data_IF_313477991378
#
_entry.id   IF_313477991378
#
_cell.length_a   1.000
_cell.length_b   1.000
_cell.length_c   1.000
_cell.angle_alpha   90.00
_cell.angle_beta   90.00
_cell.angle_gamma   90.00
#
_symmetry.space_group_name_H-M   'P 1'
#
loop_
_entity.id
_entity.type
_entity.pdbx_description
1 polymer ?
#
# COMPACT_ATOMS: atom_id res chain seq x y z
N UNK A 1 21.05 19.75 -4.68
CA UNK A 1 20.01 18.61 -5.14
C UNK A 1 19.35 18.60 -4.07
N UNK A 2 18.29 18.04 -3.77
CA UNK A 2 16.64 18.08 -2.91
C UNK A 2 17.95 17.45 -1.85
N UNK A 3 17.27 16.91 -0.83
CA UNK A 3 17.85 15.91 0.46
C UNK A 3 16.60 14.69 0.00
N UNK A 4 16.88 13.54 -0.03
CA UNK A 4 16.42 12.21 -0.15
C UNK A 4 15.15 12.40 0.93
N UNK A 5 13.96 11.78 0.17
CA UNK A 5 12.97 11.23 1.14
C UNK A 5 12.47 9.80 1.27
N UNK A 6 12.04 10.01 2.60
CA UNK A 6 12.12 8.44 3.28
C UNK A 6 10.49 8.77 3.71
N UNK A 7 9.56 8.33 3.12
CA UNK A 7 7.71 8.28 4.08
C UNK A 7 8.24 6.75 5.22
N UNK A 8 7.34 7.37 6.16
CA UNK A 8 7.22 6.01 6.52
C UNK A 8 5.46 5.76 7.13
N UNK A 9 5.14 4.35 6.99
CA UNK A 9 3.88 3.53 7.17
C UNK A 9 3.97 2.66 8.49
N UNK A 10 3.28 2.28 9.27
CA UNK A 10 3.12 1.50 10.34
C UNK A 10 1.92 0.96 10.86
N UNK A 11 1.94 -0.22 11.71
CA UNK A 11 0.72 -0.24 12.39
C UNK A 11 1.92 -0.32 14.41
N UNK A 12 2.67 0.07 14.75
CA UNK A 12 2.93 0.30 15.55
C UNK A 12 2.87 1.73 16.50
N UNK A 13 1.96 2.57 16.03
CA UNK A 13 1.89 3.46 16.88
C UNK A 13 2.75 4.51 17.50
N UNK A 14 1.97 5.48 18.02
CA UNK A 14 3.28 6.15 18.75
C UNK A 14 3.32 6.37 19.73
N UNK A 15 2.89 5.56 20.65
CA UNK A 15 2.95 5.58 22.31
C UNK A 15 4.49 5.01 22.58
N UNK A 16 5.33 4.05 21.62
CA UNK A 16 6.27 3.68 21.42
C UNK A 16 7.38 3.96 21.09
N UNK A 17 8.64 3.60 21.30
CA UNK A 17 10.28 3.98 20.94
C UNK A 17 10.13 3.17 19.31
N UNK A 18 9.09 2.22 18.55
CA UNK A 18 9.60 1.76 17.61
C UNK A 18 10.19 2.24 16.29
N UNK A 19 9.36 3.57 15.87
CA UNK A 19 8.96 4.51 15.24
C UNK A 19 10.30 5.34 15.27
N UNK A 20 10.22 5.92 16.40
CA UNK A 20 11.67 6.97 16.56
C UNK A 20 13.02 5.38 16.03
N UNK A 21 12.86 4.34 16.57
CA UNK A 21 14.27 3.95 16.37
C UNK A 21 14.24 3.49 15.16
N UNK A 22 13.55 3.11 14.19
CA UNK A 22 13.40 3.03 12.96
C UNK A 22 14.27 4.28 11.82
N UNK A 23 13.00 5.15 12.34
CA UNK A 23 14.10 6.49 11.72
C UNK A 23 15.35 6.82 12.29
N UNK A 24 15.64 6.70 13.82
CA UNK A 24 17.35 7.02 13.76
C UNK A 24 17.85 5.83 13.12
N UNK A 25 17.35 4.62 12.88
CA UNK A 25 18.87 3.75 12.06
C UNK A 25 18.78 4.18 10.35
N UNK A 26 17.53 4.46 9.97
CA UNK A 26 17.50 6.09 8.35
C UNK A 26 18.38 6.98 8.83
N UNK A 27 18.51 8.17 9.48
CA UNK A 27 18.87 9.06 9.76
C UNK A 27 20.82 8.41 10.31
N UNK A 28 21.07 7.45 10.54
CA UNK A 28 22.32 7.09 10.55
C UNK A 28 23.04 6.66 9.88
N UNK A 29 21.87 6.11 8.76
CA UNK A 29 22.94 5.65 7.27
C UNK A 29 22.43 6.53 6.14
N UNK A 30 21.70 7.54 6.28
CA UNK A 30 21.33 9.26 5.52
C UNK A 30 21.26 9.97 6.38
N UNK A 31 22.45 11.19 6.87
CA UNK A 31 21.88 11.76 7.98
C UNK A 31 21.12 12.86 7.33
N UNK A 32 21.33 13.27 5.45
CA UNK A 32 20.18 14.24 5.31
C UNK A 32 18.87 13.66 4.89
N UNK A 33 18.73 12.68 5.10
CA UNK A 33 17.25 12.29 4.78
C UNK A 33 15.96 12.97 5.22
N UNK A 34 15.51 13.54 4.34
CA UNK A 34 13.93 14.10 5.08
C UNK A 34 12.85 12.80 4.99
N UNK A 35 12.19 12.73 7.07
CA UNK A 35 11.81 11.80 6.98
C UNK A 35 9.93 12.22 7.22
N UNK A 36 9.01 11.56 6.59
CA UNK A 36 7.88 11.70 6.40
C UNK A 36 6.89 10.83 6.92
N UNK A 37 6.22 11.17 7.74
CA UNK A 37 5.29 9.95 8.46
C UNK A 37 3.80 10.10 7.82
N UNK A 38 3.79 8.93 6.63
CA UNK A 38 2.53 8.60 6.35
C UNK A 38 1.36 8.58 6.90
N UNK A 39 1.49 7.53 7.88
CA UNK A 39 0.78 7.15 9.36
C UNK A 39 1.35 5.87 9.99
N UNK A 40 1.60 5.98 11.45
CA UNK A 40 1.75 5.00 12.51
C UNK A 40 0.16 4.26 13.30
N UNK A 41 -0.39 4.50 13.11
CA UNK A 41 -2.14 4.63 13.22
C UNK A 41 -2.97 3.95 12.84
N UNK A 42 -1.69 2.86 11.31
CA UNK A 42 -2.88 1.59 11.18
C UNK A 42 -3.32 1.01 12.19
N UNK A 43 -4.37 0.09 11.99
CA UNK A 43 -4.96 -0.70 12.83
C UNK A 43 -3.99 -1.87 12.72
N UNK A 44 -3.54 -2.90 13.93
CA UNK A 44 -2.21 -3.88 14.21
C UNK A 44 -2.96 -4.70 13.56
N UNK A 45 -1.73 -5.89 12.23
CA UNK A 45 -1.68 -6.14 11.51
C UNK A 45 -2.87 -6.00 10.33
N UNK A 46 -3.66 -5.04 10.09
CA UNK A 46 -4.53 -4.78 9.05
C UNK A 46 -3.39 -4.68 7.53
N UNK A 47 -2.80 -5.62 7.10
CA UNK A 47 -2.23 -5.45 5.73
C UNK A 47 -3.29 -4.62 4.92
N UNK A 48 -4.57 -5.01 4.53
CA UNK A 48 -5.38 -4.32 3.74
C UNK A 48 -5.65 -2.72 3.94
N UNK A 49 -5.67 -2.39 5.25
CA UNK A 49 -5.42 -0.92 5.70
C UNK A 49 -4.39 0.09 5.20
N UNK A 50 -3.49 -0.79 5.70
CA UNK A 50 -1.94 0.44 5.49
C UNK A 50 -1.74 0.04 3.84
N UNK A 51 -2.34 -0.62 2.92
CA UNK A 51 -1.65 -1.22 2.04
C UNK A 51 -2.68 -0.36 0.49
N UNK A 52 -4.36 0.60 1.54
CA UNK A 52 -4.94 1.19 0.80
C UNK A 52 -4.68 2.74 1.45
N UNK A 53 -3.81 3.04 2.78
CA UNK A 53 -3.24 4.26 3.32
C UNK A 53 -2.19 4.68 2.55
N UNK A 54 -1.17 3.44 1.93
CA UNK A 54 -0.16 3.66 1.46
C UNK A 54 -0.18 4.17 -0.35
N UNK A 55 -1.40 3.09 -1.03
CA UNK A 55 -1.31 2.94 -2.35
C UNK A 55 -2.25 4.54 -2.86
N UNK A 56 -3.19 5.21 -1.83
CA UNK A 56 -3.59 6.83 -2.08
C UNK A 56 -2.69 7.73 -1.87
N UNK A 57 -1.60 7.92 -1.00
CA UNK A 57 -0.86 9.04 -0.68
C UNK A 57 0.42 8.99 -1.52
N UNK A 58 1.02 7.87 -1.78
CA UNK A 58 2.44 7.34 -2.67
C UNK A 58 2.53 8.37 -3.96
N UNK A 59 1.67 8.90 -4.24
CA UNK A 59 1.10 9.34 -5.64
C UNK A 59 2.05 11.11 -5.38
N UNK A 60 1.56 11.42 -4.23
CA UNK A 60 1.63 12.84 -3.89
C UNK A 60 2.86 13.48 -3.49
N UNK A 61 4.29 11.93 -3.63
CA UNK A 61 5.54 12.22 -3.02
C UNK A 61 6.18 12.51 -4.71
N UNK A 62 7.07 13.07 -4.45
CA UNK A 62 8.32 12.77 -5.58
C UNK A 62 8.70 11.26 -5.95
N UNK A 63 8.81 11.19 -7.45
CA UNK A 63 9.12 9.44 -7.63
C UNK A 63 10.23 9.07 -7.56
N UNK A 64 11.36 9.86 -6.79
CA UNK A 64 12.70 9.09 -5.95
C UNK A 64 12.36 9.35 -4.39
N UNK A 65 11.36 9.37 -4.12
CA UNK A 65 10.88 8.74 -2.41
C UNK A 65 10.82 7.29 -2.53
N UNK A 66 11.68 6.97 -1.47
CA UNK A 66 11.57 5.72 -0.50
C UNK A 66 10.45 5.74 0.21
N UNK A 67 9.48 4.85 0.24
CA UNK A 67 8.63 4.52 1.11
C UNK A 67 8.54 3.07 1.29
N UNK A 68 9.06 3.56 2.98
CA UNK A 68 9.03 2.53 4.14
C UNK A 68 7.40 1.49 4.50
N UNK A 69 7.48 0.50 4.81
CA UNK A 69 6.36 0.32 5.14
C UNK A 69 6.30 -0.87 5.63
N UNK A 70 5.81 -1.11 7.21
CA UNK A 70 6.17 -2.27 7.68
C UNK A 70 4.61 -2.45 8.80
N UNK A 71 3.58 -3.03 8.16
CA UNK A 71 2.92 -3.40 8.88
C UNK A 71 2.34 -5.26 8.22
N UNK A 72 3.15 -5.82 9.46
CA UNK A 72 3.86 -7.62 9.34
C UNK A 72 3.56 -8.06 10.12
N UNK A 73 2.23 -9.14 10.69
CA UNK A 73 2.01 -9.99 11.59
C UNK A 73 3.03 -11.53 11.27
N UNK A 74 3.42 -11.35 10.06
CA UNK A 74 4.96 -12.34 9.93
C UNK A 74 6.28 -12.75 10.35
N UNK A 75 6.35 -11.21 10.98
CA UNK A 75 7.80 -10.89 11.23
C UNK A 75 8.16 -11.81 12.12
N UNK A 76 9.47 -12.73 11.63
CA UNK A 76 10.41 -13.62 12.15
C UNK A 76 9.76 -15.10 11.55
N UNK A 77 9.09 -15.18 10.27
CA UNK A 77 8.32 -16.32 9.51
C UNK A 77 9.66 -16.50 8.35
N UNK A 78 9.34 -16.93 7.61
CA UNK A 78 9.49 -17.55 6.03
C UNK A 78 8.89 -16.39 5.16
N UNK A 79 8.41 -15.35 5.55
CA UNK A 79 7.58 -14.33 4.24
C UNK A 79 9.23 -13.68 4.22
N UNK A 80 8.97 -13.07 2.63
CA UNK A 80 10.12 -12.67 2.21
C UNK A 80 10.07 -10.97 2.49
N UNK A 81 11.56 -10.69 2.74
CA UNK A 81 11.62 -8.91 2.68
C UNK A 81 11.90 -8.42 1.22
N UNK A 82 10.84 -7.63 0.95
CA UNK A 82 11.24 -7.33 -0.42
C UNK A 82 11.83 -5.73 -0.11
N UNK A 83 11.73 -5.29 -1.56
CA UNK A 83 12.08 -4.41 -2.34
C UNK A 83 11.34 -3.99 -3.75
N UNK A 84 10.62 -3.41 -3.98
CA UNK A 84 9.83 -2.75 -5.19
C UNK A 84 10.12 -1.15 -5.71
N UNK A 85 11.07 -1.32 -6.84
CA UNK A 85 11.23 0.11 -7.38
C UNK A 85 10.03 0.22 -9.10
N UNK A 86 9.60 1.40 -8.39
CA UNK A 86 8.51 1.66 -9.61
C UNK A 86 8.93 2.63 -10.33
N UNK A 87 8.60 3.58 -11.48
CA UNK A 87 8.44 4.64 -11.99
C UNK A 87 8.11 6.10 -11.09
N UNK A 88 7.44 6.01 -9.62
CA UNK A 88 6.97 6.48 -8.92
C UNK A 88 7.29 6.10 -7.28
N UNK A 89 8.72 5.46 -7.10
CA UNK A 89 9.19 5.42 -6.13
C UNK A 89 10.06 4.27 -5.80
N UNK A 90 10.45 3.93 -4.85
CA UNK A 90 11.07 2.72 -4.42
C UNK A 90 10.10 2.05 -2.86
N UNK A 91 9.71 0.74 -2.87
CA UNK A 91 8.98 0.67 -1.93
C UNK A 91 9.66 -0.70 -0.82
N UNK A 92 9.86 -0.11 0.32
CA UNK A 92 10.35 -1.53 1.09
C UNK A 92 9.85 -1.77 2.18
N UNK A 93 9.86 -3.30 2.49
CA UNK A 93 8.75 -3.57 3.15
C UNK A 93 8.74 -5.46 3.40
N UNK A 94 7.52 -5.88 4.03
CA UNK A 94 7.06 -7.70 3.70
C UNK A 94 6.28 -7.73 2.38
N UNK A 95 6.51 -8.59 1.54
CA UNK A 95 6.09 -9.64 0.94
C UNK A 95 4.44 -10.07 1.44
N UNK A 96 3.99 -9.03 1.92
CA UNK A 96 2.75 -9.75 2.87
C UNK A 96 1.14 -9.00 1.75
N UNK A 97 1.76 -8.78 0.56
CA UNK A 97 0.25 -7.63 0.03
C UNK A 97 -0.02 -6.58 0.48
N UNK A 98 1.17 -5.87 1.23
CA UNK A 98 1.43 -4.50 1.75
C UNK A 98 1.34 -3.63 0.60
N UNK A 99 1.63 -3.68 -0.98
CA UNK A 99 2.05 -3.37 -1.99
C UNK A 99 1.08 -3.89 -3.02
N UNK A 100 -0.14 -3.90 -2.80
CA UNK A 100 -0.69 -4.42 -3.97
C UNK A 100 -1.75 -3.57 -4.84
N UNK A 101 -1.55 -1.65 -3.74
CA UNK A 101 -2.57 -1.22 -4.53
C UNK A 101 -1.11 -0.49 -5.52
N UNK A 102 0.10 -0.42 -5.06
CA UNK A 102 1.53 -0.05 -6.00
C UNK A 102 0.92 -0.80 -6.95
N UNK A 103 1.17 -2.41 -6.72
CA UNK A 103 1.19 -3.68 -7.90
C UNK A 103 0.34 -2.82 -8.92
N UNK A 104 -1.11 -3.10 -8.81
CA UNK A 104 -1.94 -2.70 -9.56
C UNK A 104 -2.17 -1.55 -10.39
N UNK A 105 -2.09 -0.30 -9.58
CA UNK A 105 -1.56 1.07 -9.99
C UNK A 105 -0.16 0.92 -11.33
N UNK A 106 0.80 -0.02 -11.29
CA UNK A 106 1.18 -0.21 -12.54
C UNK A 106 1.13 -1.10 -13.20
N UNK A 107 -0.07 -1.99 -13.33
CA UNK A 107 -0.23 -2.54 -13.53
C UNK A 107 -0.38 -4.08 -14.09
N UNK A 108 0.31 -4.95 -12.59
CA UNK A 108 0.44 -5.92 -12.16
C UNK A 108 -0.51 -7.05 -12.57
N UNK A 109 0.04 -8.10 -13.20
CA UNK A 109 -1.02 -9.56 -13.61
C UNK A 109 -0.91 -10.75 -12.71
N UNK A 110 -2.13 -11.20 -12.51
CA UNK A 110 -1.98 -12.64 -12.35
C UNK A 110 -0.56 -13.73 -13.00
N UNK A 111 -0.30 -14.18 -11.55
CA UNK A 111 1.10 -14.91 -12.22
C UNK A 111 0.68 -16.17 -11.80
N UNK A 112 -1.30 -16.88 -11.38
CA UNK A 112 -1.19 -18.43 -11.24
C UNK A 112 -2.97 -18.20 -11.17
N UNK A 113 -3.46 -19.34 -11.76
CA UNK A 113 -5.10 -19.20 -12.05
C UNK A 113 -5.66 -19.13 -11.23
N UNK A 114 -6.64 -18.55 -10.81
CA UNK A 114 -7.66 -18.15 -10.00
C UNK A 114 -8.28 -19.10 -8.89
N UNK A 115 -8.06 -19.45 -7.91
CA UNK A 115 -9.68 -20.52 -6.97
C UNK A 115 -10.51 -19.60 -7.32
N UNK A 116 -11.73 -20.92 -7.62
CA UNK A 116 -12.94 -20.63 -7.94
C UNK A 116 -13.85 -19.68 -7.12
N UNK A 117 -13.50 -19.82 -6.22
CA UNK A 117 -14.02 -19.23 -5.15
C UNK A 117 -13.21 -18.12 -4.30
N UNK A 118 -12.27 -17.45 -5.40
CA UNK A 118 -11.78 -16.19 -5.19
C UNK A 118 -12.25 -14.93 -4.98
N UNK A 119 -12.00 -14.20 -3.14
CA UNK A 119 -12.95 -13.35 -3.07
C UNK A 119 -11.92 -11.91 -3.09
N UNK A 120 -12.64 -10.45 -3.16
CA UNK A 120 -11.74 -9.21 -2.95
C UNK A 120 -10.93 -9.05 -1.95
N UNK A 121 -9.56 -8.67 -2.05
CA UNK A 121 -8.70 -9.04 -0.98
C UNK A 121 -8.36 -10.35 -0.75
N UNK A 122 -8.69 -11.45 -0.94
CA UNK A 122 -7.92 -12.58 -1.05
C UNK A 122 -6.01 -12.43 -1.35
N UNK A 123 -5.43 -13.33 -0.76
CA UNK A 123 -4.06 -13.36 -1.27
C UNK A 123 -3.59 -14.43 -2.45
N UNK A 124 -3.44 -13.59 -3.30
CA UNK A 124 -2.60 -14.08 -4.71
C UNK A 124 -1.39 -13.72 -5.01
N UNK A 125 -0.73 -14.44 -5.98
CA UNK A 125 0.72 -14.25 -6.68
C UNK A 125 0.47 -13.06 -7.72
N UNK A 126 1.16 -12.38 -8.27
CA UNK A 126 1.23 -11.19 -9.17
C UNK A 126 2.29 -11.23 -9.91
N UNK A 127 2.56 -11.41 -10.91
CA UNK A 127 3.64 -10.89 -11.85
C UNK A 127 4.23 -9.36 -11.92
N UNK A 128 5.50 -9.19 -11.34
CA UNK A 128 6.12 -7.57 -11.52
C UNK A 128 5.61 -7.07 -12.38
N UNK A 129 5.28 -5.82 -12.87
CA UNK A 129 5.21 -5.55 -14.25
C UNK A 129 6.07 -4.97 -14.85
N UNK A 130 5.69 -4.68 -15.93
CA UNK A 130 6.84 -4.15 -16.91
C UNK A 130 6.96 -2.48 -16.45
N UNK A 131 8.23 -2.32 -16.78
CA UNK A 131 8.82 -0.77 -15.85
C UNK A 131 8.80 -0.84 -14.59
N UNK A 132 8.52 -1.76 -13.68
CA UNK A 132 9.09 -1.85 -12.06
C UNK A 132 10.28 -2.90 -12.07
N UNK A 133 11.06 -3.40 -10.77
CA UNK A 133 11.64 -4.28 -10.39
C UNK A 133 11.55 -4.57 -9.44
N UNK A 134 11.75 -5.95 -8.73
CA UNK A 134 11.39 -6.75 -7.78
C UNK A 134 12.62 -7.02 -6.74
N UNK A 135 13.17 -7.20 -5.90
CA UNK A 135 14.37 -7.81 -5.30
C UNK A 135 14.29 -8.07 -3.79
N UNK A 136 14.36 -9.57 -3.32
CA UNK A 136 14.46 -9.77 -2.33
C UNK A 136 15.53 -9.38 -1.58
N UNK A 137 15.39 -8.74 -0.56
CA UNK A 137 16.00 -8.16 0.41
C UNK A 137 17.25 -9.10 0.94
N UNK A 138 18.47 -9.60 0.85
CA UNK A 138 18.92 -10.80 1.04
C UNK A 138 20.80 -10.46 0.96
N UNK A 139 21.17 -9.42 1.01
CA UNK A 139 22.82 -8.99 1.81
C UNK A 139 22.63 -8.64 2.98
N UNK A 140 23.55 -9.23 3.53
CA UNK A 140 23.58 -8.64 5.10
C UNK A 140 24.18 -7.64 5.70
N UNK A 141 25.32 -7.13 4.56
CA UNK A 141 25.79 -6.49 4.89
C UNK A 141 25.65 -5.05 5.04
N UNK A 142 23.55 -5.30 4.88
CA UNK A 142 23.26 -3.92 4.45
C UNK A 142 22.04 -3.57 5.99
N UNK A 143 22.02 -5.01 6.36
CA UNK A 143 21.46 -5.05 7.70
C UNK A 143 21.94 -4.26 8.68
N UNK A 144 21.07 -4.51 10.05
CA UNK A 144 21.76 -4.15 11.26
C UNK A 144 21.54 -5.20 12.22
N UNK A 145 22.93 -5.63 12.39
CA UNK A 145 23.35 -6.70 13.02
C UNK A 145 23.25 -6.55 14.92
N UNK A 146 22.95 -7.28 15.13
CA UNK A 146 22.27 -8.58 15.11
C UNK A 146 20.28 -8.20 14.76
N UNK A 147 20.41 -9.39 13.61
CA UNK A 147 18.89 -9.49 13.07
C UNK A 147 17.85 -10.28 14.14
N UNK A 148 17.28 -9.11 14.24
CA UNK A 148 15.98 -9.73 15.13
C UNK A 148 14.80 -10.48 14.63
N UNK A 149 14.15 -11.31 15.24
CA UNK A 149 12.78 -12.24 14.84
C UNK A 149 11.79 -11.57 14.95
N UNK A 150 11.68 -10.35 15.69
CA UNK A 150 10.31 -9.46 16.45
C UNK A 150 10.57 -8.42 15.81
N UNK A 151 11.76 -7.55 15.04
CA UNK A 151 12.21 -6.11 14.98
C UNK A 151 12.65 -5.96 13.42
N UNK A 152 12.29 -6.87 12.61
CA UNK A 152 12.98 -6.29 10.60
C UNK A 152 12.32 -4.97 10.69
N UNK A 153 11.48 -4.07 10.85
CA UNK A 153 11.05 -2.47 10.56
C UNK A 153 12.49 -2.24 11.31
N UNK A 154 13.26 -2.50 12.45
CA UNK A 154 14.58 -1.93 12.82
C UNK A 154 15.85 -2.51 11.95
N UNK A 155 16.29 -3.93 11.89
CA UNK A 155 16.77 -4.74 11.61
C UNK A 155 17.02 -4.73 9.70
N UNK A 156 15.85 -4.59 9.27
CA UNK A 156 16.03 -5.08 7.45
C UNK A 156 15.43 -4.40 7.11
N UNK A 157 14.67 -3.63 7.06
CA UNK A 157 13.98 -2.45 6.59
C UNK A 157 14.24 -1.06 6.35
N UNK A 158 14.61 -0.63 7.86
CA UNK A 158 14.80 0.95 8.15
C UNK A 158 16.53 1.05 7.42
N UNK A 159 17.02 -0.10 7.58
CA UNK A 159 18.66 -0.47 6.58
C UNK A 159 18.52 0.12 5.34
N UNK A 160 17.68 -0.83 4.99
CA UNK A 160 17.68 -1.21 3.33
C UNK A 160 17.09 0.34 2.50
N UNK A 161 16.19 1.09 3.55
CA UNK A 161 15.18 2.55 2.98
C UNK A 161 16.39 3.53 3.61
N UNK A 162 17.10 3.33 4.46
CA UNK A 162 18.32 4.92 4.75
C UNK A 162 19.78 3.87 3.62
N UNK A 163 20.07 3.46 2.76
CA UNK A 163 21.23 2.71 1.99
C UNK A 163 20.36 3.46 0.53
N UNK A 164 19.01 2.83 0.15
CA UNK A 164 18.55 3.73 -0.77
C UNK A 164 18.56 5.21 -1.08
N UNK A 165 18.01 6.16 0.30
CA UNK A 165 18.23 7.40 0.51
C UNK A 165 19.19 7.48 0.49
N UNK A 166 20.69 7.28 0.68
CA UNK A 166 22.01 7.25 0.54
C UNK A 166 22.38 7.17 -1.15
N UNK A 167 21.27 6.51 -1.69
CA UNK A 167 22.08 6.35 -3.31
C UNK A 167 22.78 5.16 -3.74
N UNK A 168 22.37 3.69 -2.52
CA UNK A 168 22.97 2.93 -2.85
C UNK A 168 21.85 2.18 -4.13
N UNK A 169 22.54 1.46 -5.18
CA UNK A 169 21.63 0.77 -6.49
C UNK A 169 20.71 -0.71 -5.78
N UNK A 170 19.60 -0.50 -6.06
CA UNK A 170 18.64 -1.04 -5.59
C UNK A 170 18.45 -2.91 -6.00
N UNK A 171 19.41 -3.15 -6.97
CA UNK A 171 20.12 -4.25 -7.02
C UNK A 171 21.31 -4.93 -6.11
N UNK A 172 21.79 -3.94 -5.62
CA UNK A 172 22.95 -4.16 -4.78
C UNK A 172 22.56 -4.76 -3.03
N UNK A 173 21.06 -4.15 -2.76
CA UNK A 173 20.79 -4.81 -1.29
C UNK A 173 19.74 -6.55 -1.95
N UNK A 174 19.69 -6.27 -2.68
CA UNK A 174 19.24 -7.83 -3.11
C UNK A 174 18.71 -8.54 -4.26
N UNK A 175 18.58 -9.72 -4.00
CA UNK A 175 18.64 -10.84 -5.92
C UNK A 175 16.94 -10.59 -6.10
N UNK A 176 17.47 -10.59 -7.62
CA UNK A 176 15.63 -9.95 -8.06
C UNK A 176 14.61 -11.26 -8.06
N UNK A 177 13.25 -10.90 -8.37
CA UNK A 177 11.83 -11.66 -8.43
C UNK A 177 11.22 -11.66 -9.08
N UNK A 178 10.74 -11.50 -9.61
CA UNK A 178 9.43 -12.07 -10.54
C UNK A 178 7.87 -12.36 -10.12
N UNK A 179 7.91 -12.25 -8.75
CA UNK A 179 6.47 -12.31 -8.43
C UNK A 179 6.45 -11.89 -7.33
N UNK A 180 5.52 -11.07 -6.90
CA UNK A 180 4.92 -10.81 -5.33
C UNK A 180 3.65 -10.80 -4.65
N UNK A 181 3.65 -11.16 -3.59
CA UNK A 181 2.26 -11.23 -3.01
C UNK A 181 1.06 -10.08 -3.00
N UNK A 182 0.22 -10.07 -3.71
CA UNK A 182 -0.84 -9.51 -3.38
C UNK A 182 -2.15 -9.86 -3.13
N UNK A 183 -2.97 -8.64 -3.07
CA UNK A 183 -4.45 -8.99 -2.37
C UNK A 183 -4.91 -8.55 -3.61
N UNK A 184 -5.89 -9.70 -4.15
CA UNK A 184 -6.97 -9.99 -5.67
C UNK A 184 -7.86 -8.72 -5.42
N UNK A 185 -7.63 -7.88 -6.77
CA UNK A 185 -8.70 -7.37 -7.13
C UNK A 185 -10.02 -7.61 -8.54
N UNK A 186 -11.15 -8.01 -8.24
CA UNK A 186 -11.96 -8.99 -8.67
C UNK A 186 -12.29 -7.72 -9.90
N UNK A 187 -12.15 -8.15 -11.47
CA UNK A 187 -12.48 -7.44 -12.48
C UNK A 187 -14.03 -6.56 -11.83
N UNK A 188 -14.12 -5.38 -12.38
CA UNK A 188 -15.85 -4.92 -12.29
C UNK A 188 -16.20 -5.30 -13.41
N UNK A 189 -17.78 -5.61 -12.95
CA UNK A 189 -18.65 -6.55 -13.94
C UNK A 189 -19.12 -5.07 -14.12
N UNK A 190 -19.44 -5.18 -15.83
CA UNK A 190 -20.04 -3.48 -15.97
C UNK A 190 -21.29 -4.61 -16.89
N UNK A 191 -22.60 -4.76 -16.79
CA UNK A 191 -23.48 -4.72 -17.57
C UNK A 191 -24.86 -4.11 -17.87
N UNK A 192 -24.88 -4.02 -18.97
CA UNK A 192 -26.47 -3.28 -19.32
C UNK A 192 -26.65 -2.12 -17.89
N UNK A 193 -26.03 -1.41 -17.95
CA UNK A 193 -25.69 -0.07 -16.74
C UNK A 193 -26.06 -0.17 -15.57
N UNK A 194 -25.20 -1.40 -14.98
CA UNK A 194 -24.87 -1.72 -13.81
C UNK A 194 -23.12 -2.20 -13.95
N UNK A 195 -22.60 -1.57 -12.55
CA UNK A 195 -21.89 -1.93 -11.68
C UNK A 195 -21.54 -2.65 -11.05
N UNK A 196 -21.11 -3.89 -10.86
CA UNK A 196 -21.00 -4.62 -9.35
C UNK A 196 -19.22 -4.05 -8.74
N UNK A 197 -19.17 -3.78 -7.83
CA UNK A 197 -17.56 -4.03 -6.82
C UNK A 197 -17.62 -4.24 -5.64
N UNK A 198 -16.74 -3.85 -4.89
CA UNK A 198 -16.50 -4.23 -3.54
C UNK A 198 -15.93 -3.30 -2.93
N UNK A 199 -16.41 -3.27 -1.44
CA UNK A 199 -16.14 -2.25 -0.44
C UNK A 199 -14.39 -2.53 -0.38
N UNK A 200 -13.83 -2.00 -0.34
CA UNK A 200 -11.82 -2.61 -0.54
C UNK A 200 -10.91 -1.49 0.99
N UNK A 201 -12.33 -0.84 1.67
CA UNK A 201 -11.51 0.05 2.87
C UNK A 201 -12.99 0.86 3.42
N UNK A 202 -12.38 0.79 5.18
CA UNK A 202 -13.60 1.34 5.60
C UNK A 202 -12.79 2.49 6.11
N UNK A 203 -13.03 3.73 6.26
CA UNK A 203 -12.21 4.75 7.12
C UNK A 203 -12.70 5.18 8.01
N UNK A 204 -11.75 5.72 8.65
CA UNK A 204 -11.97 6.54 9.78
C UNK A 204 -13.25 6.93 10.76
N UNK A 205 -14.28 7.85 9.55
CA UNK A 205 -15.38 8.21 9.72
C UNK A 205 -16.55 7.11 9.92
N UNK A 206 -16.04 5.88 9.00
CA UNK A 206 -17.07 5.24 9.15
C UNK A 206 -17.56 4.81 7.80
N UNK A 207 -16.72 5.59 6.85
CA UNK A 207 -17.32 5.59 4.74
C UNK A 207 -16.86 4.02 4.46
N UNK A 208 -17.75 3.46 3.55
CA UNK A 208 -17.30 2.61 2.71
C UNK A 208 -16.74 2.82 1.42
N UNK A 209 -15.20 2.77 0.95
CA UNK A 209 -14.50 3.42 0.22
C UNK A 209 -14.84 1.74 -0.72
N UNK A 210 -15.32 2.29 -2.17
CA UNK A 210 -15.12 0.92 -2.89
C UNK A 210 -14.25 0.74 -4.14
N UNK A 211 -14.03 -0.37 -4.68
CA UNK A 211 -13.24 -0.52 -6.21
C UNK A 211 -13.86 0.18 -7.17
N UNK A 212 -14.80 0.81 -7.02
CA UNK A 212 -15.49 1.90 -8.18
C UNK A 212 -15.24 3.22 -8.41
N UNK A 213 -14.33 3.08 -9.63
CA UNK A 213 -13.36 4.68 -9.93
C UNK A 213 -14.88 5.39 -10.65
N UNK A 214 -15.30 6.44 -9.90
CA UNK A 214 -16.33 7.11 -10.59
C UNK A 214 -15.54 8.52 -11.81
N UNK A 215 -15.71 8.01 -13.20
CA UNK A 215 -15.58 9.57 -13.78
C UNK A 215 -15.60 10.32 -14.06
N UNK A 216 -15.29 11.75 -14.83
CA UNK A 216 -15.81 13.03 -14.78
C UNK A 216 -16.34 13.35 -15.92
N UNK A 217 -17.82 13.90 -16.26
CA UNK A 217 -18.01 14.02 -15.24
C UNK A 217 -19.68 12.83 -14.50
N UNK A 218 -19.63 13.06 -13.28
CA UNK A 218 -20.48 12.02 -12.32
C UNK A 218 -21.81 12.17 -13.16
N UNK A 219 -22.19 10.81 -13.16
CA UNK A 219 -23.93 10.65 -13.59
C UNK A 219 -24.10 10.49 -12.35
N UNK A 220 -24.76 11.76 -12.08
CA UNK A 220 -25.76 12.12 -10.58
C UNK A 220 -27.00 10.98 -10.45
N UNK A 221 -27.69 10.20 -11.41
CA UNK A 221 -28.50 10.10 -11.70
C UNK A 221 -28.51 7.97 -11.43
N UNK A 222 -27.49 8.17 -10.89
CA UNK A 222 -26.66 6.43 -10.46
C UNK A 222 -27.27 6.21 -9.21
N UNK A 223 -27.99 4.77 -9.20
CA UNK A 223 -28.48 4.13 -7.94
C UNK A 223 -27.29 3.37 -7.56
N UNK A 224 -27.25 3.17 -6.39
CA UNK A 224 -26.02 2.55 -5.48
C UNK A 224 -27.38 1.39 -4.42
N UNK A 225 -26.81 0.47 -4.86
CA UNK A 225 -27.05 -0.47 -3.60
C UNK A 225 -26.10 -1.51 -2.69
N UNK A 226 -26.36 -1.47 -1.57
CA UNK A 226 -25.13 -2.02 -0.88
C UNK A 226 -25.88 -2.77 0.21
N UNK A 227 -25.76 -3.86 0.53
CA UNK A 227 -26.49 -4.94 1.25
C UNK A 227 -27.83 -4.76 1.54
N UNK A 228 -28.73 -4.74 0.15
CA UNK A 228 -30.07 -4.40 0.41
C UNK A 228 -30.52 -3.07 0.75
N UNK A 229 -29.75 -2.19 0.51
CA UNK A 229 -30.27 -0.62 0.78
C UNK A 229 -29.74 -0.24 -0.19
N UNK A 230 -30.90 0.61 -0.81
CA UNK A 230 -30.79 1.67 -1.85
C UNK A 230 -30.31 3.62 -1.90
N UNK A 231 -29.77 3.63 -2.44
CA UNK A 231 -29.41 5.23 -2.32
C UNK A 231 -29.35 5.74 -3.20
N UNK A 232 -30.41 6.51 -3.97
CA UNK A 232 -30.64 7.43 -5.08
C UNK A 232 -29.46 8.61 -5.41
N UNK A 233 -28.65 8.35 -6.39
CA UNK A 233 -28.13 9.65 -7.01
C UNK A 233 -27.14 9.57 -6.33
N UNK A 234 -25.76 10.18 -7.03
CA UNK A 234 -24.54 10.76 -6.04
C UNK A 234 -24.35 12.48 -5.77
N UNK A 235 -24.25 11.91 -4.57
CA UNK A 235 -23.99 13.01 -3.87
C UNK A 235 -22.84 14.27 -4.00
N UNK A 236 -22.63 15.23 -3.81
CA UNK A 236 -21.66 16.62 -3.77
C UNK A 236 -20.61 16.52 -2.91
N UNK A 237 -21.21 15.93 -1.70
CA UNK A 237 -20.38 16.01 -0.27
C UNK A 237 -21.22 15.51 0.68
N UNK A 238 -20.98 15.40 2.11
CA UNK A 238 -21.56 14.55 3.37
C UNK A 238 -22.83 15.34 3.76
N UNK A 239 -22.99 16.94 3.49
CA UNK A 239 -23.87 17.91 3.82
C UNK A 239 -25.15 17.25 2.95
N UNK A 240 -25.11 16.90 2.21
CA UNK A 240 -26.63 16.73 0.98
C UNK A 240 -27.33 16.12 1.35
N UNK A 241 -27.48 14.84 2.58
CA UNK A 241 -28.73 14.35 2.92
C UNK A 241 -28.44 14.09 4.32
N UNK A 242 -29.74 13.58 5.05
CA UNK A 242 -29.63 13.19 6.51
C UNK A 242 -30.00 11.34 6.27
N UNK A 243 -29.02 10.69 6.41
CA UNK A 243 -29.29 9.45 6.51
C UNK A 243 -27.81 9.11 5.18
N UNK A 244 -27.72 7.69 4.69
CA UNK A 244 -27.11 6.96 3.52
C UNK A 244 -27.19 7.85 2.65
N UNK A 245 -25.52 7.79 2.21
CA UNK A 245 -25.26 8.86 1.00
C UNK A 245 -24.57 8.31 0.14
N UNK A 246 -24.08 8.46 -1.01
CA UNK A 246 -23.32 8.27 -1.98
C UNK A 246 -22.34 8.84 -2.54
N UNK A 247 -20.83 9.34 -2.61
CA UNK A 247 -20.31 10.33 -3.19
C UNK A 247 -19.34 9.78 -4.00
N UNK A 248 -18.91 11.03 -4.87
CA UNK A 248 -17.11 10.52 -5.45
C UNK A 248 -16.09 11.12 -4.32
N UNK A 249 -15.60 10.07 -3.55
CA UNK A 249 -14.04 10.52 -3.06
C UNK A 249 -13.13 11.16 -3.53
N UNK A 250 -12.31 11.47 -2.73
CA UNK A 250 -11.10 12.47 -2.98
C UNK A 250 -10.28 11.86 -3.98
N UNK A 251 -9.85 10.50 -3.79
CA UNK A 251 -9.50 9.39 -4.37
C UNK A 251 -10.07 8.90 -5.82
N UNK A 252 -11.29 9.71 -5.84
CA UNK A 252 -12.17 9.33 -7.29
C UNK A 252 -12.62 8.01 -7.06
N UNK A 253 -12.57 7.42 -6.10
CA UNK A 253 -13.56 6.19 -5.67
C UNK A 253 -15.26 6.30 -5.38
N UNK A 254 -15.77 5.83 -5.75
CA UNK A 254 -17.39 5.53 -4.66
C UNK A 254 -17.46 5.19 -3.55
N UNK A 255 -17.74 6.62 -2.54
CA UNK A 255 -17.24 5.98 -1.31
C UNK A 255 -19.22 6.23 -0.77
N UNK A 256 -19.34 5.14 0.14
CA UNK A 256 -21.01 5.19 0.88
C UNK A 256 -20.75 5.54 2.46
#
# INVERSE_FOLDING_TARGET
MSPPLVTLTSDFGMSDGYVATMKGVILSICPDARLIDISHEVPPQNINHAAFVLGTTYRHFPGSAVHLAVVDPGVGSARHPILLVTPHGAFVGPDNGLFSFVLSANGATLSEQLRPEAQALDSVHVNVPDGCQAFLLNRAEYWMEPVSDTFHGRDIFAPAAGHLAAGIPAQDLGSPLSRLRSSYFPPIIANAGRMDGHVIHVDRFGNLVTDLVLEEPVDRTMQVEIRGQRINGISRGYQSASGLLAIKGSHGFLEI
#
